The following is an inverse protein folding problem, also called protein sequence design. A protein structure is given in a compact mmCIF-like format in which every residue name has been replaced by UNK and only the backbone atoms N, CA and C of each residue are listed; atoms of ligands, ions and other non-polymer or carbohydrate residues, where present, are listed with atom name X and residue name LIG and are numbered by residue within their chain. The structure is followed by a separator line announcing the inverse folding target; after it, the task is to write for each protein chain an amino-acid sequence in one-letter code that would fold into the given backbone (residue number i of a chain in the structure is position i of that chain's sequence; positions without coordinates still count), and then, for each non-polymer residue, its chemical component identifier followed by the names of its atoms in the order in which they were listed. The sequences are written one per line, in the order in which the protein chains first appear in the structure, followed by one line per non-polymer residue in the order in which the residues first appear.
data_IF_039820190900
#
_entry.id   IF_039820190900
#
_cell.length_a   1.000
_cell.length_b   1.000
_cell.length_c   1.000
_cell.angle_alpha   90.00
_cell.angle_beta   90.00
_cell.angle_gamma   90.00
#
_symmetry.space_group_name_H-M   'P 1'
#
loop_
_entity.id
_entity.type
_entity.pdbx_description
1 polymer ?
#
# COMPACT_ATOMS: atom_id res chain seq x y z
N UNK A 1 -15.20 2.75 -15.55
CA UNK A 1 -13.88 3.67 -15.56
C UNK A 1 -12.81 2.97 -16.48
N UNK A 2 -11.81 3.21 -17.31
CA UNK A 2 -11.02 2.74 -17.88
C UNK A 2 -9.91 3.42 -17.33
N UNK A 3 -9.63 2.11 -16.39
CA UNK A 3 -8.36 1.66 -15.71
C UNK A 3 -6.84 1.43 -17.00
N UNK A 4 -6.42 2.75 -17.82
CA UNK A 4 -5.27 2.13 -18.94
C UNK A 4 -4.04 2.01 -17.59
N UNK A 5 -4.12 2.66 -16.89
CA UNK A 5 -2.74 2.32 -15.84
C UNK A 5 -2.47 2.69 -14.48
N UNK A 6 -2.87 2.19 -13.49
CA UNK A 6 -2.72 2.65 -12.19
C UNK A 6 -0.87 2.16 -11.82
N UNK A 7 -0.57 3.60 -11.25
CA UNK A 7 1.37 3.14 -10.59
C UNK A 7 0.78 3.66 -8.86
N UNK A 8 1.07 3.09 -8.47
CA UNK A 8 1.42 2.64 -6.98
C UNK A 8 3.04 2.96 -6.04
N UNK A 9 3.32 3.18 -5.29
CA UNK A 9 4.60 3.33 -4.37
C UNK A 9 4.43 2.91 -2.72
N UNK A 10 4.94 1.84 -2.17
CA UNK A 10 4.76 1.89 -1.29
C UNK A 10 5.97 2.21 0.00
N UNK A 11 6.32 2.84 0.35
CA UNK A 11 7.73 3.41 0.99
C UNK A 11 7.33 3.70 2.78
N UNK A 12 8.12 2.95 3.40
CA UNK A 12 8.49 3.12 5.17
C UNK A 12 9.60 2.52 5.13
N UNK A 13 9.97 1.94 6.39
CA UNK A 13 11.39 1.13 6.79
C UNK A 13 11.47 0.00 6.56
N UNK A 14 12.91 -0.61 6.85
CA UNK A 14 12.86 -1.67 6.74
C UNK A 14 12.52 -2.87 7.57
N UNK A 15 11.18 -3.91 7.71
CA UNK A 15 10.80 -4.62 8.50
C UNK A 15 9.52 -4.09 8.87
N UNK A 16 8.85 -2.71 7.47
CA UNK A 16 7.37 -3.06 7.73
C UNK A 16 6.73 -3.54 6.58
N UNK A 17 7.06 -4.53 6.32
CA UNK A 17 6.49 -5.14 5.03
C UNK A 17 6.00 -4.27 3.60
N UNK A 18 6.32 -3.31 3.83
CA UNK A 18 5.99 -2.58 2.03
C UNK A 18 6.08 -3.82 1.21
N UNK A 19 7.28 -4.04 0.85
CA UNK A 19 7.66 -5.02 -0.07
C UNK A 19 6.53 -6.38 -0.61
N UNK A 20 6.13 -6.87 0.85
CA UNK A 20 5.12 -7.77 0.89
C UNK A 20 3.74 -7.75 0.41
N UNK A 21 3.37 -6.36 0.82
CA UNK A 21 1.95 -5.83 0.41
C UNK A 21 1.84 -5.35 -1.07
N UNK A 22 3.09 -4.72 -1.21
CA UNK A 22 2.89 -4.64 -2.78
C UNK A 22 3.16 -5.94 -3.85
N UNK A 23 3.94 -6.72 -3.40
CA UNK A 23 4.09 -8.21 -3.75
C UNK A 23 2.28 -8.52 -3.87
N UNK A 24 1.56 -9.06 -3.03
CA UNK A 24 0.28 -9.36 -2.85
C UNK A 24 -0.67 -8.53 -4.02
N UNK A 25 -0.58 -7.32 -3.89
CA UNK A 25 -1.48 -6.37 -4.76
C UNK A 25 -0.79 -7.05 -6.24
N UNK A 26 0.35 -7.32 -6.72
CA UNK A 26 0.49 -7.42 -7.84
C UNK A 26 0.31 -8.94 -8.36
N UNK A 27 0.06 -9.68 -7.40
CA UNK A 27 -0.27 -11.05 -7.64
C UNK A 27 -1.90 -11.04 -8.01
N UNK A 28 -2.10 -10.52 -6.85
CA UNK A 28 -3.97 -10.36 -7.31
C UNK A 28 -4.71 -10.14 -8.68
N UNK A 29 -3.99 -9.15 -8.55
CA UNK A 29 -4.23 -8.55 -9.76
C UNK A 29 -3.69 -9.04 -11.25
N UNK A 30 -2.62 -9.62 -11.45
CA UNK A 30 -2.50 -10.67 -12.53
C UNK A 30 -3.09 -12.47 -11.92
N UNK A 31 -3.46 -12.78 -11.34
CA UNK A 31 -3.81 -14.11 -10.90
C UNK A 31 -5.28 -14.24 -11.22
N UNK A 32 -5.79 -13.42 -10.48
CA UNK A 32 -7.19 -13.39 -9.94
C UNK A 32 -8.17 -12.44 -10.59
N UNK A 33 -7.57 -11.24 -11.37
CA UNK A 33 -8.36 -9.92 -12.08
C UNK A 33 -7.80 -9.96 -13.27
N UNK A 34 -6.96 -10.88 -14.09
CA UNK A 34 -6.62 -10.72 -15.42
C UNK A 34 -5.88 -9.43 -15.97
N UNK A 35 -5.53 -8.65 -14.88
CA UNK A 35 -4.57 -7.62 -15.41
C UNK A 35 -3.08 -7.93 -15.65
N UNK A 36 -2.30 -6.97 -16.28
CA UNK A 36 -0.73 -6.84 -16.19
C UNK A 36 -0.75 -5.73 -14.18
N UNK A 37 0.19 -6.43 -14.18
CA UNK A 37 1.10 -6.02 -13.34
C UNK A 37 2.90 -6.20 -13.01
N UNK A 38 3.36 -5.44 -13.03
CA UNK A 38 4.77 -5.67 -12.67
C UNK A 38 4.84 -4.70 -11.15
N UNK A 39 5.76 -5.58 -10.44
CA UNK A 39 6.67 -5.28 -8.68
C UNK A 39 8.13 -4.80 -9.32
N UNK A 40 8.68 -3.94 -8.62
CA UNK A 40 9.76 -3.78 -8.27
C UNK A 40 9.99 -3.04 -7.01
N UNK A 41 11.26 -3.42 -6.44
CA UNK A 41 11.67 -2.70 -5.22
C UNK A 41 12.62 -2.28 -5.78
N UNK A 42 13.48 -0.84 -5.04
CA UNK A 42 14.68 -0.03 -5.34
C UNK A 42 15.45 -0.12 -3.44
N UNK A 43 16.41 -1.32 -3.26
CA UNK A 43 17.73 -1.61 -2.69
C UNK A 43 18.72 -0.23 -2.83
N UNK A 44 18.52 0.78 -2.30
CA UNK A 44 19.46 1.83 -2.49
C UNK A 44 20.34 1.24 -1.41
N UNK A 45 21.85 1.87 -1.48
CA UNK A 45 23.03 2.26 -0.24
C UNK A 45 22.28 2.57 0.85
N UNK A 46 20.82 3.09 0.98
CA UNK A 46 20.14 3.51 2.05
C UNK A 46 19.27 2.17 2.63
N UNK A 47 19.44 0.82 1.92
CA UNK A 47 19.06 0.11 3.04
C UNK A 47 18.81 -0.31 4.73
N UNK A 48 20.28 0.57 4.77
CA UNK A 48 20.69 0.08 5.63
C UNK A 48 20.31 1.38 7.04
N UNK A 49 18.81 2.03 6.55
CA UNK A 49 18.62 3.10 7.14
C UNK A 49 17.48 4.25 7.04
N UNK A 50 17.54 3.98 5.45
CA UNK A 50 16.82 4.88 4.76
C UNK A 50 15.67 4.15 4.64
N UNK A 51 14.74 5.03 3.90
CA UNK A 51 13.29 4.61 3.15
C UNK A 51 13.63 3.30 2.42
N UNK A 52 13.05 2.12 2.72
CA UNK A 52 12.34 1.28 1.63
C UNK A 52 11.24 1.91 0.62
N UNK A 53 11.28 1.34 -0.97
CA UNK A 53 10.53 1.48 -1.58
C UNK A 53 10.48 0.64 -2.35
N UNK A 54 8.63 0.39 -3.09
CA UNK A 54 8.04 -0.69 -3.65
C UNK A 54 7.23 -0.25 -4.33
N UNK A 55 7.55 -0.19 -5.86
CA UNK A 55 6.56 -0.13 -7.01
C UNK A 55 5.94 -0.99 -7.16
N UNK A 56 4.65 -0.40 -7.64
CA UNK A 56 3.75 -1.46 -8.04
C UNK A 56 2.88 -0.74 -9.18
N UNK A 57 2.86 -1.67 -10.49
CA UNK A 57 2.23 -0.40 -11.94
C UNK A 57 1.05 -1.86 -12.03
N UNK A 58 -0.14 -1.49 -12.24
CA UNK A 58 -1.24 -2.06 -12.59
C UNK A 58 -2.13 -1.76 -13.82
N UNK A 59 -2.10 -2.15 -15.02
CA UNK A 59 -2.90 -2.09 -16.65
C UNK A 59 -3.72 -3.12 -16.97
N UNK A 60 -4.96 -2.76 -17.82
CA UNK A 60 -5.21 -3.62 -18.52
C UNK A 60 -4.29 -3.67 -19.91
N UNK A 61 -3.21 -2.76 -19.97
CA UNK A 61 -2.05 -3.37 -21.42
C UNK A 61 -0.97 -3.81 -21.12
N UNK A 62 -0.10 -4.32 -22.13
CA UNK A 62 1.55 -4.04 -21.92
C UNK A 62 1.64 -3.38 -21.06
N UNK A 63 2.80 -3.19 -20.12
CA UNK A 63 3.57 -2.65 -19.22
C UNK A 63 4.95 -2.61 -19.80
N UNK A 64 5.51 -1.43 -20.69
CA UNK A 64 6.76 -1.24 -21.53
C UNK A 64 7.74 -1.01 -20.47
N UNK A 65 7.21 0.01 -19.46
CA UNK A 65 8.22 0.97 -18.51
C UNK A 65 7.60 0.75 -17.19
N UNK A 66 8.70 -0.37 -16.36
CA UNK A 66 8.22 -0.59 -15.17
C UNK A 66 8.85 0.39 -14.18
N UNK A 67 8.92 1.04 -14.00
CA UNK A 67 9.53 2.64 -13.18
C UNK A 67 8.04 3.28 -12.99
N UNK A 68 8.23 3.68 -11.51
CA UNK A 68 7.19 4.82 -11.39
C UNK A 68 7.80 5.64 -10.95
N UNK A 69 7.44 6.42 -11.14
CA UNK A 69 7.84 8.62 -11.25
C UNK A 69 7.19 9.26 -10.78
N UNK A 70 6.02 8.97 -11.04
CA UNK A 70 4.88 9.71 -10.98
C UNK A 70 3.77 9.01 -10.34
N UNK A 71 3.91 8.44 -8.86
CA UNK A 71 2.55 7.46 -8.63
C UNK A 71 1.32 8.09 -8.26
N UNK A 72 -0.21 7.23 -9.24
CA UNK A 72 -1.07 7.31 -8.78
C UNK A 72 -1.75 7.26 -7.07
N UNK A 73 -0.74 6.94 -6.69
CA UNK A 73 -0.94 6.31 -4.66
C UNK A 73 0.39 6.19 -4.47
N UNK A 74 0.68 6.80 -3.25
CA UNK A 74 1.58 6.94 -2.35
C UNK A 74 1.49 6.38 -1.29
N UNK A 75 1.85 5.06 -0.27
CA UNK A 75 1.67 4.95 0.57
C UNK A 75 2.93 5.34 1.42
N UNK A 76 3.02 6.45 2.27
CA UNK A 76 4.57 6.94 3.10
C UNK A 76 4.34 6.31 4.80
N UNK A 77 4.85 5.02 5.19
CA UNK A 77 4.93 4.66 6.58
C UNK A 77 5.95 5.52 7.40
N UNK A 78 6.87 6.11 7.17
CA UNK A 78 7.69 6.86 7.80
C UNK A 78 7.83 8.51 7.61
N UNK A 79 8.69 9.44 8.37
CA UNK A 79 8.66 10.58 8.53
C UNK A 79 9.45 10.87 7.00
N UNK A 80 10.82 9.82 6.43
CA UNK A 80 11.32 9.88 6.05
C UNK A 80 10.83 9.56 4.56
N UNK A 81 10.10 8.61 4.52
CA UNK A 81 9.42 8.21 3.33
C UNK A 81 8.76 9.38 2.81
N UNK A 82 8.16 10.11 3.81
CA UNK A 82 7.09 11.29 3.26
C UNK A 82 7.62 12.34 2.93
N UNK A 83 8.87 12.50 3.58
CA UNK A 83 10.17 13.70 2.89
C UNK A 83 10.59 13.88 1.81
N UNK A 84 10.85 12.45 1.71
CA UNK A 84 11.49 11.93 0.66
C UNK A 84 10.41 11.73 -1.42
N UNK A 85 9.37 11.29 -0.90
CA UNK A 85 8.54 11.09 -2.08
C UNK A 85 7.06 12.03 -2.01
N UNK A 86 6.72 12.46 -1.34
CA UNK A 86 5.55 13.47 -1.48
C UNK A 86 5.05 13.85 -2.37
N UNK A 87 6.86 14.96 -3.13
CA UNK A 87 6.73 15.81 -3.78
C UNK A 87 6.87 14.93 -5.28
N UNK A 88 6.78 13.51 -5.47
CA UNK A 88 6.72 13.14 -6.72
C UNK A 88 5.23 12.36 -6.98
N UNK A 89 4.23 12.55 -6.10
CA UNK A 89 2.99 12.32 -6.57
C UNK A 89 2.33 13.07 -7.42
N UNK A 90 1.20 12.04 -8.61
CA UNK A 90 1.09 13.08 -9.51
C UNK A 90 0.01 14.21 -9.25
N UNK A 91 0.05 14.89 -9.66
CA UNK A 91 -1.56 16.38 -9.00
C UNK A 91 -2.90 15.03 -9.53
N UNK A 92 -3.54 15.13 -8.02
CA UNK A 92 -5.04 14.62 -7.96
C UNK A 92 -4.63 12.95 -7.63
N UNK A 93 -3.56 12.98 -7.60
CA UNK A 93 -3.13 11.21 -6.35
C UNK A 93 -3.71 11.47 -5.44
N UNK A 94 -3.25 10.37 -4.62
CA UNK A 94 -3.73 9.66 -3.32
C UNK A 94 -2.98 9.24 -2.64
N UNK A 95 -2.16 10.31 -1.38
CA UNK A 95 -1.30 10.11 -0.40
C UNK A 95 -1.67 9.50 0.71
N UNK A 96 -1.63 8.57 1.05
CA UNK A 96 -1.58 7.78 2.37
C UNK A 96 -0.62 7.96 3.34
N UNK A 97 -0.76 7.88 4.53
CA UNK A 97 0.51 7.75 5.44
C UNK A 97 -0.73 6.85 6.92
N UNK A 98 0.59 7.00 7.55
CA UNK A 98 0.15 6.50 8.97
C UNK A 98 0.20 7.65 9.90
N UNK A 99 -0.63 8.25 10.46
CA UNK A 99 -0.59 9.38 11.38
C UNK A 99 0.25 9.47 12.80
N UNK A 100 0.72 8.33 13.01
CA UNK A 100 1.50 7.90 14.17
C UNK A 100 3.07 7.93 13.68
N UNK A 101 3.29 8.02 12.93
CA UNK A 101 4.19 8.30 12.38
C UNK A 101 5.16 9.07 11.44
N UNK A 102 4.16 9.50 10.06
CA UNK A 102 3.76 10.56 9.71
C UNK A 102 3.19 12.01 10.03
N UNK A 103 4.18 13.16 9.82
CA UNK A 103 3.26 14.61 10.56
C UNK A 103 3.41 14.97 8.61
N UNK A 104 2.49 15.52 7.81
CA UNK A 104 2.80 16.04 7.24
C UNK A 104 3.37 17.70 7.02
N UNK A 105 4.14 17.81 6.58
CA UNK A 105 4.81 19.30 6.77
C UNK A 105 4.82 20.07 5.40
N UNK A 106 4.04 19.80 4.09
CA UNK A 106 4.03 20.40 2.69
C UNK A 106 2.36 20.01 2.21
N UNK A 107 1.73 20.66 1.86
CA UNK A 107 0.99 20.75 1.18
C UNK A 107 1.85 20.27 -0.66
N UNK A 108 0.66 19.17 -1.36
CA UNK A 108 0.94 18.52 -2.27
C UNK A 108 -0.68 18.67 -3.42
N UNK A 109 -0.75 18.62 -4.56
CA UNK A 109 -1.62 18.40 -5.28
C UNK A 109 -1.79 16.88 -5.67
N UNK A 110 -2.18 16.44 -3.74
CA UNK A 110 -3.04 15.33 -3.65
C UNK A 110 -4.07 15.40 -2.85
N UNK A 111 -4.85 14.16 -2.71
CA UNK A 111 -5.74 13.95 -1.66
C UNK A 111 -4.39 13.29 -0.18
N UNK A 112 -4.42 13.89 0.52
CA UNK A 112 -3.95 13.72 1.48
C UNK A 112 -4.91 12.92 2.73
N UNK A 113 -4.43 11.63 2.85
CA UNK A 113 -5.30 10.94 4.40
C UNK A 113 -3.80 10.51 5.27
N UNK A 114 -4.37 10.09 6.38
CA UNK A 114 -3.55 10.00 7.43
C UNK A 114 -4.62 9.43 8.16
N UNK A 115 -4.48 7.99 8.72
CA UNK A 115 -5.21 6.45 9.38
C UNK A 115 -4.53 6.43 10.33
N UNK A 116 -5.22 5.92 11.50
CA UNK A 116 -4.49 5.32 12.50
C UNK A 116 -3.74 4.00 12.34
N UNK A 117 -3.19 3.39 11.22
CA UNK A 117 -3.72 1.84 10.67
C UNK A 117 -2.67 1.60 11.69
N UNK A 118 -1.55 1.76 12.52
CA UNK A 118 -0.47 0.87 13.32
C UNK A 118 -1.24 1.12 14.83
N UNK A 119 -2.14 2.00 15.14
CA UNK A 119 -2.41 2.16 16.49
C UNK A 119 -3.71 1.01 16.46
N UNK A 120 -4.76 1.02 15.41
CA UNK A 120 -5.40 0.11 15.46
C UNK A 120 -5.30 -1.23 15.45
N UNK A 121 -4.02 -1.35 14.55
CA UNK A 121 -3.85 -3.17 14.62
C UNK A 121 -2.89 -3.11 15.91
N UNK A 122 -2.37 -2.52 16.55
CA UNK A 122 -2.02 -2.72 17.70
C UNK A 122 -2.96 -2.53 19.04
N UNK A 123 -4.14 -1.88 19.11
CA UNK A 123 -5.63 -2.05 20.10
C UNK A 123 -6.29 -3.17 19.82
N UNK A 124 -6.24 -3.71 18.26
CA UNK A 124 -7.04 -4.45 18.37
C UNK A 124 -6.53 -6.13 18.12
N UNK A 125 -5.52 -6.33 17.54
CA UNK A 125 -5.17 -7.09 17.26
C UNK A 125 -3.51 -7.58 18.36
N UNK A 126 -2.80 -6.73 19.27
CA UNK A 126 -1.69 -6.82 19.66
C UNK A 126 0.14 -7.25 19.13
N UNK A 127 -0.22 -7.01 17.81
CA UNK A 127 0.80 -7.62 16.51
C UNK A 127 1.00 -6.86 15.70
N UNK A 128 2.40 -5.81 15.51
CA UNK A 128 2.33 -5.11 14.57
C UNK A 128 2.93 -5.76 13.48
N UNK A 129 3.26 -7.48 13.43
CA UNK A 129 3.99 -8.19 12.18
C UNK A 129 2.94 -8.25 11.14
N UNK A 130 1.35 -7.63 11.40
CA UNK A 130 0.25 -8.30 10.27
C UNK A 130 -0.15 -5.81 9.69
N UNK A 131 0.73 -5.74 10.31
CA UNK A 131 0.66 -4.18 9.97
C UNK A 131 0.22 -3.44 8.17
N UNK A 132 1.30 -4.30 7.54
CA UNK A 132 1.66 -4.11 6.43
C UNK A 132 0.01 -4.45 5.43
N UNK A 133 -0.37 -5.93 6.35
CA UNK A 133 -1.59 -6.54 5.38
C UNK A 133 -2.71 -4.79 5.58
N UNK A 134 -2.87 -4.62 6.95
CA UNK A 134 -3.94 -3.21 7.11
C UNK A 134 -3.80 -2.17 6.01
N UNK A 135 -2.27 -2.09 6.15
CA UNK A 135 -1.75 -0.39 4.76
C UNK A 135 -2.48 -1.10 3.57
N UNK A 136 -2.32 -2.35 3.45
CA UNK A 136 -2.78 -3.41 1.66
C UNK A 136 -4.77 -2.89 2.06
N UNK A 137 -4.86 -3.17 3.17
CA UNK A 137 -6.93 -3.39 3.49
C UNK A 137 -6.76 -1.68 3.24
N UNK A 138 -6.17 -0.79 3.83
CA UNK A 138 -6.70 0.50 3.51
C UNK A 138 -6.53 1.30 2.28
N UNK A 139 -5.45 0.56 1.32
CA UNK A 139 -5.41 0.94 0.27
C UNK A 139 -5.84 1.09 -0.53
N UNK A 140 -6.41 -0.86 -0.41
CA UNK A 140 -7.61 -1.57 -1.16
C UNK A 140 -9.11 -0.29 -1.19
N UNK A 141 -9.07 -0.37 -0.24
CA UNK A 141 -10.45 0.14 0.05
C UNK A 141 -10.43 1.83 -0.32
N UNK A 142 -9.78 2.22 -0.20
CA UNK A 142 -9.63 3.85 -1.21
C UNK A 142 -9.34 3.88 -2.32
N UNK A 143 -9.00 2.61 -3.16
CA UNK A 143 -8.77 2.90 -4.41
C UNK A 143 -9.32 1.80 -5.60
N UNK A 144 -10.37 0.70 -4.64
CA UNK A 144 -11.01 -0.47 -5.49
C UNK A 144 -9.85 -1.01 -6.57
N UNK A 145 -8.92 -0.80 -6.57
CA UNK A 145 -8.02 -1.54 -7.54
C UNK A 145 -7.76 -3.04 -8.27
N UNK A 146 -8.24 -3.76 -6.94
CA UNK A 146 -8.58 -5.29 -7.34
C UNK A 146 -9.72 -5.57 -6.23
N UNK A 147 -10.38 -6.73 -6.20
CA UNK A 147 -11.40 -7.31 -5.60
C UNK A 147 -10.70 -7.73 -4.05
N UNK A 148 -11.74 -7.36 -2.98
CA UNK A 148 -11.18 -8.10 -1.92
C UNK A 148 -11.03 -9.32 -1.71
N UNK A 149 -11.92 -10.06 -2.67
CA UNK A 149 -11.72 -11.82 -2.82
C UNK A 149 -10.59 -12.10 -3.61
N UNK A 150 -9.84 -11.12 -4.35
CA UNK A 150 -8.66 -11.89 -4.93
C UNK A 150 -7.85 -11.36 -3.65
N UNK A 151 -7.47 -10.33 -3.14
CA UNK A 151 -6.58 -10.27 -2.00
C UNK A 151 -6.32 -11.59 -1.13
N UNK A 152 -7.99 -12.19 -0.43
CA UNK A 152 -7.99 -13.12 0.60
C UNK A 152 -7.08 -14.54 -0.26
N UNK A 153 -7.55 -14.92 -1.61
CA UNK A 153 -7.18 -15.87 -1.96
C UNK A 153 -5.78 -15.63 -2.06
N UNK A 154 -4.98 -14.99 -2.38
CA UNK A 154 -3.71 -14.64 -2.65
C UNK A 154 -2.94 -14.69 -0.85
N UNK A 155 -3.31 -14.58 0.01
CA UNK A 155 -3.28 -14.63 1.24
C UNK A 155 -3.58 -15.52 1.82
N UNK A 156 -4.34 -16.45 1.72
CA UNK A 156 -4.62 -18.06 1.70
C UNK A 156 -3.51 -18.57 1.15
N UNK A 157 -3.19 -18.17 -0.16
CA UNK A 157 -1.67 -19.14 -0.41
C UNK A 157 -0.55 -18.97 0.08
N UNK A 158 -0.44 -18.08 0.40
CA UNK A 158 0.88 -17.22 0.63
C UNK A 158 1.32 -17.21 2.69
N UNK A 159 0.02 -17.01 2.89
CA UNK A 159 0.26 -16.97 4.90
C UNK A 159 0.29 -18.04 4.90
N UNK A 160 1.13 -18.39 6.22
CA UNK A 160 0.92 -19.91 6.75
C UNK A 160 -0.45 -19.58 7.64
N UNK A 161 -0.90 -21.66 7.60
CA UNK A 161 -2.13 -21.52 8.27
C UNK A 161 -2.77 -20.66 9.47
N UNK A 162 -1.64 -20.67 10.26
CA UNK A 162 -1.88 -20.63 11.54
C UNK A 162 -1.70 -18.81 11.80
N UNK A 163 -1.15 -18.50 10.89
CA UNK A 163 -1.67 -16.94 10.46
C UNK A 163 -2.42 -16.51 9.54
N UNK A 164 -3.30 -17.10 9.11
CA UNK A 164 -4.39 -16.46 8.22
C UNK A 164 -4.98 -15.59 8.65
N UNK A 165 -5.52 -16.19 9.73
CA UNK A 165 -7.39 -15.35 10.16
C UNK A 165 -6.53 -13.92 10.90
N UNK A 166 -4.91 -14.12 11.64
CA UNK A 166 -4.64 -12.22 11.81
C UNK A 166 -4.56 -11.99 11.34
N UNK A 167 -4.33 -12.34 9.69
CA UNK A 167 -3.96 -11.50 8.30
C UNK A 167 -5.06 -11.25 7.56
N UNK A 168 -5.82 -11.90 7.80
CA UNK A 168 -7.66 -11.76 7.43
C UNK A 168 -8.05 -10.22 8.46
N UNK A 169 -8.12 -10.39 9.56
CA UNK A 169 -8.55 -9.27 10.09
C UNK A 169 -7.73 -7.71 10.24
N UNK A 170 -6.05 -8.41 10.05
CA UNK A 170 -5.89 -7.48 9.80
C UNK A 170 -5.94 -5.94 8.19
N UNK A 171 -6.05 -6.72 7.77
CA UNK A 171 -6.77 -6.76 6.22
C UNK A 171 -8.32 -5.72 6.40
N UNK A 172 -9.19 -6.55 6.85
CA UNK A 172 -10.34 -5.59 7.60
C UNK A 172 -10.30 -4.45 8.07
N UNK A 173 -9.83 -4.32 8.71
CA UNK A 173 -8.89 -3.54 9.85
C UNK A 173 -9.09 -2.03 8.61
N UNK A 174 -8.11 -2.45 7.99
CA UNK A 174 -7.31 -1.21 6.23
C UNK A 174 -8.93 -0.93 5.69
N UNK A 175 -9.90 -2.43 5.42
CA UNK A 175 -10.79 -1.30 4.87
C UNK A 175 -11.61 -0.60 5.44
N UNK A 176 -12.32 -1.13 6.76
CA UNK A 176 -12.92 -0.49 7.72
C UNK A 176 -12.46 0.89 8.36
N UNK A 177 -11.25 1.26 8.30
CA UNK A 177 -10.43 3.04 8.24
C UNK A 177 -10.58 3.47 6.90
N UNK A 178 -10.76 2.68 5.30
CA UNK A 178 -10.81 3.54 4.73
C UNK A 178 -12.13 4.33 4.47
N UNK A 179 -13.32 3.36 4.56
CA UNK A 179 -14.43 3.50 4.66
C UNK A 179 -15.12 5.21 6.05
N UNK A 180 -13.99 4.68 6.76
CA UNK A 180 -14.43 5.69 7.92
C UNK A 180 -13.93 7.09 7.00
N UNK A 181 -13.20 7.14 6.59
CA UNK A 181 -12.09 8.49 6.20
C UNK A 181 -12.93 9.03 5.16
N UNK A 182 -13.92 8.13 4.31
CA UNK A 182 -15.09 8.47 3.06
C UNK A 182 -15.95 9.51 3.63
N UNK A 183 -16.54 9.18 4.61
CA UNK A 183 -17.46 9.77 5.61
C UNK A 183 -17.28 11.23 6.13
N UNK A 184 -15.90 11.48 6.24
CA UNK A 184 -15.59 12.26 7.42
C UNK A 184 -14.81 13.47 5.69
#
# INVERSE_FOLDING_TARGET
MERERYRLVFSGSGGQGVITAAIILAEAAVIYEGLNAVQSQSYGPEARGGATRADVIISNRDIRFPKVTQPNVLVCLTQEAYSKFSATIRPGGLLLSDRRFVKPERKVDARQLELPMHETVMDRLGKSIVYNICVLGATLGLTRLVSTESIMKVLGNRVPPDLLELNKAAFEIGLELAEGSAKA
#
